data_IF_024942913533
#
_entry.id   IF_024942913533
#
_cell.length_a   1.000
_cell.length_b   1.000
_cell.length_c   1.000
_cell.angle_alpha   90.00
_cell.angle_beta   90.00
_cell.angle_gamma   90.00
#
_symmetry.space_group_name_H-M   'P 1'
#
loop_
_entity.id
_entity.type
_entity.pdbx_description
1 polymer ?
#
# COMPACT_ATOMS: atom_id res chain seq x y z
N UNK A 1 3.86 -16.93 9.38
CA UNK A 1 3.24 -18.03 8.50
C UNK A 1 1.86 -18.12 8.04
N UNK A 2 1.08 -17.62 8.85
CA UNK A 2 -0.25 -17.61 8.21
C UNK A 2 -0.44 -16.33 7.59
N UNK A 3 0.31 -15.13 7.74
CA UNK A 3 0.33 -14.15 7.25
C UNK A 3 0.85 -14.04 5.33
N UNK A 4 1.95 -15.09 5.16
CA UNK A 4 2.49 -15.36 4.08
C UNK A 4 2.13 -16.06 2.63
N UNK A 5 0.82 -16.94 3.65
CA UNK A 5 -0.06 -17.98 3.21
C UNK A 5 -0.53 -17.18 2.48
N UNK A 6 -1.73 -16.25 2.95
CA UNK A 6 -2.58 -15.56 2.37
C UNK A 6 -2.11 -14.60 0.96
N UNK A 7 -0.99 -13.68 1.35
CA UNK A 7 -0.44 -13.15 0.64
C UNK A 7 0.43 -13.93 -0.53
N UNK A 8 0.57 -14.87 -0.50
CA UNK A 8 0.90 -16.18 -1.94
C UNK A 8 -0.28 -16.38 -2.65
N UNK A 9 -1.50 -16.37 -1.75
CA UNK A 9 -2.70 -17.05 -2.19
C UNK A 9 -3.34 -16.01 -2.61
N UNK A 10 -2.83 -14.23 -2.52
CA UNK A 10 -3.87 -13.12 -2.97
C UNK A 10 -3.21 -13.25 -4.19
N UNK A 11 -1.72 -13.58 -4.61
CA UNK A 11 -1.10 -12.91 -5.49
C UNK A 11 -1.94 -14.02 -6.40
N UNK A 12 -1.86 -15.59 -6.19
CA UNK A 12 -2.12 -16.68 -7.10
C UNK A 12 -3.42 -16.47 -7.75
N UNK A 13 -4.33 -16.25 -6.79
CA UNK A 13 -5.85 -15.79 -7.00
C UNK A 13 -5.65 -14.45 -8.12
N UNK A 14 -5.50 -13.50 -8.12
CA UNK A 14 -4.78 -12.51 -8.83
C UNK A 14 -4.55 -12.59 -10.06
N UNK A 15 -3.58 -14.07 -10.64
CA UNK A 15 -2.69 -13.96 -11.65
C UNK A 15 -3.61 -15.34 -12.64
N UNK A 16 -4.20 -15.98 -11.46
CA UNK A 16 -5.42 -16.83 -12.57
C UNK A 16 -6.57 -16.23 -12.97
N UNK A 17 -6.59 -15.32 -12.21
CA UNK A 17 -8.02 -14.27 -12.20
C UNK A 17 -7.93 -13.70 -13.84
N UNK A 18 -6.83 -13.16 -14.28
CA UNK A 18 -6.46 -13.00 -15.87
C UNK A 18 -7.30 -13.67 -16.76
N UNK A 19 -7.30 -14.93 -16.23
CA UNK A 19 -7.79 -15.66 -17.11
C UNK A 19 -9.63 -16.20 -16.56
N UNK A 20 -9.72 -15.58 -15.54
CA UNK A 20 -11.14 -16.37 -15.54
C UNK A 20 -12.07 -15.52 -14.07
N UNK A 21 -12.21 -14.30 -14.08
CA UNK A 21 -12.83 -12.83 -13.26
C UNK A 21 -14.39 -13.38 -13.01
N UNK A 22 -14.72 -13.55 -11.75
CA UNK A 22 -16.26 -13.69 -11.25
C UNK A 22 -16.41 -11.76 -11.22
N UNK A 23 -15.75 -11.09 -11.61
CA UNK A 23 -15.88 -9.66 -12.07
C UNK A 23 -15.76 -9.77 -13.72
N UNK A 24 -16.82 -9.12 -14.59
CA UNK A 24 -16.69 -9.14 -16.05
C UNK A 24 -15.62 -8.07 -16.26
N UNK A 25 -14.55 -8.21 -16.75
CA UNK A 25 -13.70 -7.64 -17.86
C UNK A 25 -14.86 -6.31 -19.20
N UNK A 26 -14.66 -5.38 -18.41
CA UNK A 26 -15.21 -4.64 -19.74
C UNK A 26 -14.52 -4.02 -20.67
N UNK A 27 -14.49 -3.97 -22.19
CA UNK A 27 -13.73 -3.41 -23.24
C UNK A 27 -14.34 -2.20 -23.63
N UNK A 28 -13.87 -1.15 -23.11
CA UNK A 28 -14.25 0.27 -23.53
C UNK A 28 -13.27 1.04 -24.37
N UNK A 29 -13.81 2.32 -25.17
CA UNK A 29 -12.78 2.89 -25.70
C UNK A 29 -12.60 3.78 -24.30
N UNK A 30 -11.90 5.07 -24.77
CA UNK A 30 -11.59 5.99 -24.66
C UNK A 30 -12.59 7.37 -24.33
N UNK A 31 -13.12 7.26 -25.61
CA UNK A 31 -14.11 7.55 -26.30
C UNK A 31 -15.43 7.13 -25.18
N UNK A 32 -16.07 6.12 -25.84
CA UNK A 32 -17.03 5.86 -24.37
C UNK A 32 -16.73 5.94 -23.15
N UNK A 33 -16.02 6.06 -22.58
CA UNK A 33 -15.28 6.50 -21.41
C UNK A 33 -16.04 8.02 -20.92
N UNK A 34 -15.68 9.10 -22.18
CA UNK A 34 -16.12 9.92 -22.10
C UNK A 34 -17.59 10.61 -22.27
N UNK A 35 -17.91 9.54 -23.69
CA UNK A 35 -19.36 9.91 -23.71
C UNK A 35 -20.43 9.65 -22.28
N UNK A 36 -20.26 8.54 -22.10
CA UNK A 36 -20.79 8.06 -20.62
C UNK A 36 -20.49 8.98 -19.41
N UNK A 37 -19.32 9.51 -19.35
CA UNK A 37 -19.00 10.17 -18.05
C UNK A 37 -18.59 9.51 -17.02
N UNK A 38 -17.91 8.45 -17.50
CA UNK A 38 -17.72 6.85 -16.48
C UNK A 38 -16.54 7.49 -15.25
N UNK A 39 -16.76 7.45 -14.11
CA UNK A 39 -15.88 7.59 -13.32
C UNK A 39 -14.39 6.51 -13.56
N UNK A 40 -13.27 6.92 -13.82
CA UNK A 40 -12.18 6.03 -14.06
C UNK A 40 -11.16 6.12 -12.66
N UNK A 41 -10.55 5.35 -11.92
CA UNK A 41 -10.34 5.03 -10.63
C UNK A 41 -7.98 4.93 -11.46
N UNK A 42 -7.13 4.65 -10.43
CA UNK A 42 -6.11 4.79 -10.91
C UNK A 42 -5.08 5.81 -12.03
N UNK A 43 -6.19 6.60 -12.67
CA UNK A 43 -5.25 7.46 -13.60
C UNK A 43 -4.98 8.58 -12.70
N UNK A 44 -3.45 8.58 -12.98
CA UNK A 44 -3.01 10.34 -12.90
C UNK A 44 -3.96 11.79 -13.20
N UNK A 45 -3.87 12.62 -12.44
CA UNK A 45 -5.04 13.75 -13.32
C UNK A 45 -4.09 14.49 -14.25
N UNK A 46 -2.92 14.35 -14.77
CA UNK A 46 -2.14 14.33 -16.06
C UNK A 46 -2.69 13.63 -17.48
N UNK A 47 -3.27 12.13 -16.81
CA UNK A 47 -3.51 11.13 -18.01
C UNK A 47 -4.43 11.58 -18.81
N UNK A 48 -5.69 12.46 -18.26
CA UNK A 48 -6.82 12.74 -18.66
C UNK A 48 -6.61 14.18 -19.66
N UNK A 49 -5.38 15.11 -19.21
CA UNK A 49 -5.62 15.83 -20.35
C UNK A 49 -5.08 15.74 -21.47
N UNK A 50 -3.77 15.01 -21.29
CA UNK A 50 -3.05 14.40 -22.59
C UNK A 50 -3.29 13.52 -23.55
N UNK A 51 -3.52 12.85 -22.86
CA UNK A 51 -4.70 11.42 -23.66
C UNK A 51 -6.11 12.36 -25.07
N UNK A 52 -6.55 13.16 -24.30
CA UNK A 52 -7.28 13.91 -24.75
C UNK A 52 -6.73 14.97 -26.01
N UNK A 53 -5.14 15.56 -26.10
CA UNK A 53 -4.45 16.07 -26.91
C UNK A 53 -3.71 15.17 -27.68
N UNK A 54 -3.91 14.17 -27.10
CA UNK A 54 -2.74 12.96 -28.27
C UNK A 54 -3.09 12.23 -29.41
N UNK A 55 -4.06 12.34 -30.40
CA UNK A 55 -4.23 11.69 -31.51
C UNK A 55 -5.59 10.34 -31.61
N UNK A 56 -6.25 10.43 -32.47
CA UNK A 56 -7.28 10.33 -32.60
C UNK A 56 -7.29 8.81 -32.95
N UNK A 57 -6.31 7.75 -32.75
CA UNK A 57 -5.70 6.50 -32.92
C UNK A 57 -6.10 5.92 -31.81
N UNK A 58 -5.85 6.31 -30.57
CA UNK A 58 -5.87 5.65 -28.86
C UNK A 58 -7.05 5.99 -28.32
N UNK A 59 -7.72 7.20 -29.68
CA UNK A 59 -9.28 7.19 -27.99
C UNK A 59 -10.31 6.49 -28.99
N UNK A 60 -9.75 5.83 -30.03
CA UNK A 60 -10.91 4.87 -30.11
C UNK A 60 -10.65 3.00 -29.77
N UNK A 61 -9.36 2.77 -29.34
CA UNK A 61 -9.07 1.65 -29.07
C UNK A 61 -9.70 1.09 -27.82
N UNK A 62 -9.94 0.09 -28.13
CA UNK A 62 -10.97 -0.95 -26.96
C UNK A 62 -9.63 -1.32 -25.76
N UNK A 63 -10.28 -0.59 -24.57
CA UNK A 63 -8.65 -1.61 -23.42
C UNK A 63 -9.76 -1.89 -22.54
N UNK A 64 -9.38 -3.03 -21.55
CA UNK A 64 -10.31 -3.47 -20.54
C UNK A 64 -10.09 -3.19 -19.24
N UNK A 65 -11.32 -3.01 -18.45
CA UNK A 65 -11.44 -2.45 -17.50
C UNK A 65 -11.75 -3.32 -16.30
N UNK A 66 -11.93 -3.12 -15.00
CA UNK A 66 -12.85 -3.90 -13.70
C UNK A 66 -13.43 -2.55 -13.49
N UNK A 67 -14.67 -3.05 -13.23
CA UNK A 67 -16.09 -2.91 -12.58
C UNK A 67 -15.76 -2.40 -11.01
N UNK A 68 -15.78 -1.57 -10.01
CA UNK A 68 -15.37 -1.35 -8.72
C UNK A 68 -16.99 -0.42 -8.59
N UNK A 69 -17.36 -1.00 -7.10
CA UNK A 69 -18.39 -0.47 -6.72
C UNK A 69 -17.97 0.66 -5.23
N UNK A 70 -18.82 1.47 -4.92
CA UNK A 70 -18.11 2.34 -3.74
C UNK A 70 -19.34 1.82 -2.56
N UNK A 71 -17.99 1.70 -1.58
CA UNK A 71 -18.48 0.80 -0.41
C UNK A 71 -19.29 1.48 0.54
N UNK A 72 -18.90 2.88 0.73
CA UNK A 72 -19.80 3.97 1.27
C UNK A 72 -20.88 4.58 1.08
N UNK A 73 -21.20 4.21 -0.51
CA UNK A 73 -22.27 5.06 -0.86
C UNK A 73 -23.61 4.29 -0.52
N UNK A 74 -24.86 4.87 -0.15
CA UNK A 74 -25.92 4.39 0.25
C UNK A 74 -26.45 3.83 -1.37
N UNK A 75 -26.27 4.21 -2.25
CA UNK A 75 -26.60 4.58 -3.65
C UNK A 75 -25.89 3.36 -4.39
N UNK A 76 -26.01 2.77 -5.51
CA UNK A 76 -25.21 2.68 -6.84
C UNK A 76 -24.29 3.40 -6.88
N UNK A 77 -23.53 3.13 -6.91
CA UNK A 77 -21.82 4.33 -7.68
C UNK A 77 -20.98 2.65 -8.08
N UNK A 78 -20.70 3.32 -9.29
CA UNK A 78 -19.52 2.41 -9.87
C UNK A 78 -18.66 2.93 -10.48
N UNK A 79 -17.74 2.76 -10.27
CA UNK A 79 -16.41 2.91 -11.39
C UNK A 79 -15.51 2.32 -12.04
N UNK A 80 -14.50 2.44 -12.93
CA UNK A 80 -14.16 2.21 -13.85
C UNK A 80 -12.36 1.98 -13.19
N UNK A 81 -11.88 0.48 -13.02
CA UNK A 81 -10.12 0.90 -13.15
C UNK A 81 -9.55 -0.03 -14.31
N UNK A 82 -8.29 0.42 -14.89
CA UNK A 82 -7.94 -0.26 -16.52
C UNK A 82 -7.33 -1.50 -15.85
N UNK A 83 -7.64 -2.13 -16.21
CA UNK A 83 -7.16 -3.42 -15.68
C UNK A 83 -5.10 -3.72 -15.81
N UNK A 84 -4.78 -2.98 -16.91
CA UNK A 84 -2.77 -2.88 -16.50
C UNK A 84 -2.92 -1.92 -15.15
N UNK A 85 -3.77 -0.85 -14.29
CA UNK A 85 -3.81 -0.41 -13.58
C UNK A 85 -3.94 -1.40 -12.04
N UNK A 86 -4.50 -1.85 -12.20
CA UNK A 86 -5.36 -3.31 -11.50
C UNK A 86 -5.10 -4.38 -11.12
N UNK A 87 -4.02 -4.73 -12.26
CA UNK A 87 -3.33 -6.09 -12.53
C UNK A 87 -1.82 -6.04 -12.55
N UNK A 88 -1.25 -6.30 -11.93
CA UNK A 88 0.37 -6.02 -12.19
C UNK A 88 1.39 -7.02 -13.31
N UNK A 89 0.35 -8.24 -13.48
CA UNK A 89 1.35 -9.11 -14.10
C UNK A 89 0.81 -8.45 -15.65
N UNK A 90 -0.64 -7.74 -15.95
CA UNK A 90 -1.10 -7.95 -17.14
C UNK A 90 -0.16 -6.74 -18.06
N UNK A 91 -0.09 -5.96 -17.37
CA UNK A 91 1.04 -4.63 -18.18
C UNK A 91 2.29 -5.65 -18.74
N UNK A 92 2.63 -6.38 -18.35
CA UNK A 92 3.70 -7.53 -18.59
C UNK A 92 3.58 -8.24 -19.86
N UNK A 93 2.34 -9.00 -19.38
CA UNK A 93 1.82 -9.56 -20.63
C UNK A 93 0.95 -9.57 -21.94
N UNK A 94 0.71 -8.40 -21.85
CA UNK A 94 -0.32 -7.82 -22.72
C UNK A 94 0.57 -8.00 -24.13
N UNK A 95 0.29 -7.59 -25.20
CA UNK A 95 0.41 -7.33 -26.61
C UNK A 95 1.45 -6.14 -26.70
N UNK A 96 2.96 -6.00 -26.93
CA UNK A 96 3.63 -5.10 -27.05
C UNK A 96 3.00 -3.64 -27.42
N UNK A 97 1.93 -3.87 -28.77
CA UNK A 97 1.33 -2.72 -29.13
C UNK A 97 0.52 -2.28 -27.77
N UNK A 98 0.52 -2.52 -26.66
CA UNK A 98 -0.39 -1.83 -25.38
C UNK A 98 0.80 -1.91 -24.35
N UNK A 99 1.51 -2.65 -24.39
CA UNK A 99 3.06 -2.49 -23.26
C UNK A 99 3.70 -0.64 -23.78
N UNK A 100 3.98 -0.62 -25.12
CA UNK A 100 4.24 1.02 -24.92
C UNK A 100 3.69 1.90 -24.79
N UNK A 101 2.04 1.78 -24.89
CA UNK A 101 1.06 2.37 -23.85
C UNK A 101 0.85 2.60 -22.97
N UNK A 102 0.66 1.43 -22.13
CA UNK A 102 0.92 1.75 -20.51
C UNK A 102 2.21 2.07 -19.82
N UNK A 103 3.33 1.81 -20.66
CA UNK A 103 4.69 2.18 -19.95
C UNK A 103 4.86 3.74 -19.90
N UNK A 104 4.32 4.46 -20.87
CA UNK A 104 4.00 5.90 -21.20
C UNK A 104 3.01 6.16 -20.64
N UNK A 105 1.56 5.92 -20.10
CA UNK A 105 0.33 6.87 -19.37
C UNK A 105 0.30 5.66 -18.35
N UNK A 106 0.73 4.71 -17.88
CA UNK A 106 0.08 4.36 -16.19
C UNK A 106 1.23 4.07 -15.31
N UNK A 107 0.88 4.35 -14.41
CA UNK A 107 1.64 3.75 -13.60
C UNK A 107 1.97 2.93 -12.97
N UNK A 108 3.02 1.90 -12.24
CA UNK A 108 3.09 0.57 -12.31
C UNK A 108 1.98 0.12 -11.64
N UNK A 109 1.03 -1.28 -11.32
CA UNK A 109 -0.01 -1.69 -11.15
C UNK A 109 0.98 -2.23 -9.61
N UNK A 110 0.27 -2.17 -8.46
CA UNK A 110 0.53 -2.54 -7.02
C UNK A 110 -0.45 -3.61 -6.80
N UNK A 111 -0.08 -4.22 -5.64
CA UNK A 111 -0.41 -5.11 -5.24
C UNK A 111 -1.00 -4.58 -3.71
N UNK A 112 -0.98 -3.69 -4.08
CA UNK A 112 -1.42 -2.27 -2.72
C UNK A 112 -3.38 -2.71 -2.41
N UNK A 113 -4.14 -2.93 -2.12
CA UNK A 113 -5.31 -3.05 -1.82
C UNK A 113 -6.13 -4.24 -1.95
N UNK A 114 -5.32 -5.72 -2.52
CA UNK A 114 -5.24 -7.11 -2.81
C UNK A 114 -5.28 -7.22 -1.45
N UNK A 115 -6.37 -8.02 -0.81
CA UNK A 115 -6.37 -8.57 0.12
C UNK A 115 -7.38 -9.85 0.29
N UNK A 116 -7.23 -10.58 1.26
CA UNK A 116 -8.13 -11.93 1.72
C UNK A 116 -8.42 -11.79 3.09
N UNK A 117 -9.49 -12.79 2.91
CA UNK A 117 -10.16 -12.68 4.47
C UNK A 117 -10.98 -14.23 4.61
N UNK A 118 -10.87 -14.47 5.29
CA UNK A 118 -12.20 -15.94 5.50
C UNK A 118 -13.53 -15.22 5.32
N UNK A 119 -13.72 -13.95 5.47
CA UNK A 119 -15.05 -13.52 4.61
C UNK A 119 -14.91 -11.47 4.09
N UNK A 120 -16.12 -11.33 3.69
CA UNK A 120 -15.87 -9.77 2.71
C UNK A 120 -15.48 -8.74 3.95
N UNK A 121 -16.13 -8.99 5.03
CA UNK A 121 -15.62 -8.32 5.91
C UNK A 121 -14.06 -8.33 6.37
N UNK A 122 -13.42 -9.63 6.60
CA UNK A 122 -12.11 -9.70 7.06
C UNK A 122 -11.37 -9.12 6.17
N UNK A 123 -11.27 -9.34 4.31
CA UNK A 123 -10.58 -9.00 3.45
C UNK A 123 -10.93 -7.66 3.68
N UNK A 124 -11.94 -6.92 3.76
CA UNK A 124 -12.49 -5.57 3.28
C UNK A 124 -11.58 -4.51 4.08
N UNK A 125 -11.12 -4.92 5.48
CA UNK A 125 -10.77 -4.58 6.62
C UNK A 125 -9.22 -4.66 6.42
N UNK A 126 -8.62 -5.52 6.01
CA UNK A 126 -7.48 -6.49 5.72
C UNK A 126 -7.01 -4.98 4.29
N UNK A 127 -7.59 -4.62 3.51
CA UNK A 127 -7.24 -4.54 2.10
C UNK A 127 -7.48 -2.68 2.56
N UNK A 128 -8.66 -2.24 3.02
CA UNK A 128 -8.43 -0.55 3.33
C UNK A 128 -7.30 -0.15 5.05
N UNK A 129 -6.81 -1.36 5.50
CA UNK A 129 -5.85 -0.81 6.34
C UNK A 129 -4.44 -1.46 5.95
N UNK A 130 -3.99 -1.92 5.18
CA UNK A 130 -2.97 -1.63 4.19
C UNK A 130 -3.15 -0.53 3.52
N UNK A 131 -4.05 0.29 2.85
CA UNK A 131 -4.26 1.46 2.17
C UNK A 131 -3.21 2.04 2.80
N UNK A 132 -3.94 2.51 4.13
CA UNK A 132 -3.78 3.71 4.90
C UNK A 132 -2.29 3.26 5.71
N UNK A 133 -1.75 2.47 5.73
CA UNK A 133 -0.29 1.58 5.79
C UNK A 133 0.69 2.43 4.74
N UNK A 134 -0.19 2.29 3.69
CA UNK A 134 0.90 2.44 2.63
C UNK A 134 1.12 4.26 2.62
N UNK A 135 -0.14 5.00 2.97
CA UNK A 135 -0.28 6.03 2.87
C UNK A 135 0.80 6.71 4.13
N UNK A 136 0.62 6.13 5.38
CA UNK A 136 1.28 6.29 6.37
C UNK A 136 2.65 6.73 6.14
N UNK A 137 2.98 4.91 5.20
CA UNK A 137 4.35 5.31 5.04
C UNK A 137 5.07 5.98 4.12
N UNK A 138 4.21 6.95 3.26
CA UNK A 138 4.27 7.38 2.47
C UNK A 138 4.68 9.31 3.07
N UNK A 139 3.74 9.09 4.20
CA UNK A 139 4.12 10.34 5.14
C UNK A 139 5.57 10.64 5.77
N UNK A 140 5.55 9.49 6.31
CA UNK A 140 6.62 9.18 7.14
C UNK A 140 8.13 9.43 6.30
N UNK A 141 7.71 8.69 4.47
CA UNK A 141 9.09 8.77 4.04
C UNK A 141 9.35 10.42 3.33
N UNK A 142 8.07 11.47 3.21
CA UNK A 142 8.39 12.64 2.88
C UNK A 142 8.76 13.29 3.85
N UNK A 143 8.87 13.36 5.68
CA UNK A 143 8.35 14.16 6.55
C UNK A 143 9.97 13.55 7.36
N UNK A 144 10.24 12.63 7.57
CA UNK A 144 11.51 12.07 7.79
C UNK A 144 12.63 11.85 6.76
N UNK A 145 12.33 10.97 5.58
CA UNK A 145 13.55 10.97 4.94
C UNK A 145 13.71 12.49 3.73
N UNK A 146 12.31 12.56 3.33
CA UNK A 146 12.96 13.15 2.22
C UNK A 146 12.77 15.26 2.90
N UNK A 147 12.03 15.70 3.81
CA UNK A 147 12.20 16.90 4.44
C UNK A 147 12.98 16.79 5.78
N UNK A 148 13.73 15.18 5.65
CA UNK A 148 14.74 15.66 7.25
C UNK A 148 14.22 15.87 8.53
N UNK A 149 13.26 15.95 8.99
CA UNK A 149 12.62 16.22 10.15
C UNK A 149 13.73 15.19 11.05
N UNK A 150 12.96 15.19 12.25
CA UNK A 150 13.90 14.46 13.30
C UNK A 150 12.46 13.48 13.38
N UNK A 151 13.23 12.38 13.18
CA UNK A 151 11.79 11.32 13.88
C UNK A 151 11.91 10.78 15.90
N UNK A 152 10.94 10.59 15.97
CA UNK A 152 11.06 10.00 17.89
C UNK A 152 10.89 8.49 18.05
N UNK A 153 11.23 7.54 18.03
CA UNK A 153 11.25 6.46 18.77
C UNK A 153 10.41 6.25 20.12
N UNK A 154 9.53 5.05 19.88
CA UNK A 154 9.19 4.70 21.02
C UNK A 154 9.86 4.17 22.15
N UNK A 155 9.16 4.82 23.58
CA UNK A 155 10.00 4.03 24.60
C UNK A 155 9.74 2.65 24.58
N UNK A 156 10.59 1.94 24.87
CA UNK A 156 10.63 0.14 25.09
C UNK A 156 9.84 0.00 26.47
N UNK A 157 10.15 0.82 27.51
CA UNK A 157 9.67 0.56 28.74
C UNK A 157 8.29 1.11 28.89
N UNK A 158 7.65 1.50 27.81
CA UNK A 158 6.24 1.80 27.53
C UNK A 158 5.40 0.76 26.38
N UNK A 159 6.02 0.40 26.13
CA UNK A 159 5.49 -0.77 25.12
C UNK A 159 4.63 -1.77 25.59
N UNK A 160 3.25 -2.05 24.93
CA UNK A 160 2.82 -3.46 25.28
C UNK A 160 3.75 -4.72 25.92
N UNK A 161 3.32 -5.45 26.56
CA UNK A 161 4.57 -6.67 27.16
C UNK A 161 4.26 -7.93 25.66
N UNK A 162 3.66 -8.01 25.20
CA UNK A 162 3.53 -8.56 23.60
C UNK A 162 4.44 -7.86 22.65
N UNK A 163 4.49 -6.52 22.60
CA UNK A 163 5.31 -5.81 21.76
C UNK A 163 6.77 -6.07 22.28
N UNK A 164 7.08 -6.03 23.44
CA UNK A 164 8.33 -6.48 24.26
C UNK A 164 8.73 -7.38 24.07
N UNK A 165 7.84 -8.83 24.39
CA UNK A 165 8.69 -10.27 23.75
C UNK A 165 9.12 -10.20 22.61
N UNK A 166 8.30 -9.44 21.28
CA UNK A 166 8.61 -9.82 20.58
C UNK A 166 9.74 -9.15 19.72
N UNK A 167 10.21 -7.65 20.17
CA UNK A 167 10.66 -6.93 20.11
C UNK A 167 12.67 -8.15 20.75
N UNK A 168 12.33 -8.63 21.71
CA UNK A 168 13.18 -8.88 22.67
C UNK A 168 13.58 -10.69 21.35
N UNK A 169 12.72 -11.48 20.96
CA UNK A 169 12.85 -12.33 20.02
C UNK A 169 13.54 -12.03 18.93
N UNK A 170 13.19 -10.99 18.41
CA UNK A 170 13.96 -10.23 16.61
C UNK A 170 15.35 -10.26 17.18
N UNK A 171 15.27 -9.28 18.19
CA UNK A 171 16.99 -8.71 18.49
C UNK A 171 18.06 -10.23 19.02
N UNK A 172 17.52 -11.49 19.76
CA UNK A 172 17.65 -12.70 20.30
C UNK A 172 18.36 -13.06 19.06
N UNK A 173 17.79 -13.33 17.80
CA UNK A 173 17.64 -14.37 17.02
C UNK A 173 18.47 -13.42 15.73
N UNK A 174 18.05 -12.64 15.65
CA UNK A 174 19.16 -11.98 14.39
C UNK A 174 20.21 -10.79 14.76
N UNK A 175 20.69 -10.63 16.35
CA UNK A 175 21.54 -9.73 16.49
C UNK A 175 21.82 -8.70 16.34
N UNK A 176 20.60 -7.84 16.57
CA UNK A 176 20.64 -6.28 15.82
C UNK A 176 19.52 -5.94 17.34
N UNK A 177 19.31 -4.33 17.02
CA UNK A 177 18.38 -3.53 17.87
C UNK A 177 17.39 -3.69 16.69
N UNK A 178 15.95 -3.15 17.41
CA UNK A 178 15.16 -2.54 16.98
C UNK A 178 14.12 -1.30 17.47
N UNK A 179 13.96 -0.39 16.74
CA UNK A 179 13.58 0.78 17.17
C UNK A 179 11.93 0.72 16.63
N UNK A 180 11.33 1.22 17.32
CA UNK A 180 9.56 1.57 16.45
C UNK A 180 9.27 3.06 16.34
N UNK A 181 8.49 3.55 15.66
CA UNK A 181 8.06 4.38 15.44
C UNK A 181 6.66 4.99 14.69
N UNK A 182 5.77 5.77 15.25
CA UNK A 182 4.66 5.95 15.02
C UNK A 182 4.60 6.36 13.35
N UNK A 183 3.84 6.49 12.37
CA UNK A 183 4.01 6.70 11.63
C UNK A 183 1.99 8.12 11.28
N UNK A 184 2.37 9.17 11.52
CA UNK A 184 0.90 10.04 11.59
C UNK A 184 0.78 9.72 10.40
N UNK A 185 -0.99 9.75 10.30
CA UNK A 185 -1.55 9.61 8.75
C UNK A 185 -2.87 10.49 9.06
N UNK A 186 -3.44 10.99 7.87
CA UNK A 186 -4.65 11.91 7.54
C UNK A 186 -5.70 11.25 8.54
N UNK A 187 -5.82 9.53 8.68
CA UNK A 187 -7.20 8.94 8.89
C UNK A 187 -7.63 9.35 10.49
N UNK A 188 -5.75 9.20 10.88
CA UNK A 188 -5.59 9.17 12.42
C UNK A 188 -5.84 7.81 12.75
N UNK A 189 -5.33 6.77 11.46
CA UNK A 189 -5.62 5.14 12.08
C UNK A 189 -4.15 5.01 12.63
N UNK A 190 -4.17 4.60 13.36
CA UNK A 190 -2.76 3.55 14.12
C UNK A 190 -2.08 3.01 13.21
N UNK A 191 -0.34 3.92 13.16
CA UNK A 191 0.05 2.86 11.82
C UNK A 191 1.60 3.28 13.23
N UNK A 192 2.42 2.07 12.75
CA UNK A 192 3.67 2.13 13.12
C UNK A 192 4.71 1.51 12.02
N UNK A 193 5.98 1.95 12.43
CA UNK A 193 7.25 1.17 11.44
C UNK A 193 8.49 0.95 12.41
N UNK A 194 8.50 -0.49 12.31
CA UNK A 194 9.70 -0.81 13.03
C UNK A 194 11.22 -1.26 12.30
N UNK A 195 12.26 -0.27 13.02
CA UNK A 195 13.71 -0.56 12.14
C UNK A 195 14.26 -1.50 12.72
N UNK A 196 15.34 -2.27 11.73
CA UNK A 196 16.24 -2.78 12.40
C UNK A 196 17.70 -2.08 12.12
N UNK A 197 18.48 -2.00 13.03
CA UNK A 197 19.60 -0.46 13.01
C UNK A 197 21.17 -1.42 12.74
N UNK A 198 20.60 -2.45 12.01
CA UNK A 198 21.92 -3.53 11.13
C UNK A 198 21.83 -2.15 9.74
N UNK A 199 23.08 -1.57 9.60
CA UNK A 199 23.61 -1.35 8.47
C UNK A 199 23.50 -1.85 7.10
N UNK A 200 22.35 -3.10 6.63
CA UNK A 200 22.26 -3.29 5.53
C UNK A 200 21.83 -2.17 4.14
N UNK A 201 21.70 -2.79 3.21
CA UNK A 201 21.12 -2.39 2.01
C UNK A 201 20.68 -3.44 1.42
N UNK A 202 19.01 -3.66 0.87
CA UNK A 202 18.40 -2.28 1.31
C UNK A 202 18.10 -2.72 2.97
N UNK A 203 17.79 -1.20 3.24
CA UNK A 203 17.49 -1.04 5.12
C UNK A 203 16.29 -2.02 5.23
N UNK A 204 16.33 -2.54 6.31
CA UNK A 204 15.33 -3.61 6.82
C UNK A 204 13.99 -3.37 8.01
N UNK A 205 13.21 -2.88 7.30
CA UNK A 205 11.80 -2.16 8.00
C UNK A 205 10.73 -2.96 7.97
N UNK A 206 10.00 -3.20 9.23
CA UNK A 206 8.28 -3.83 8.92
C UNK A 206 7.44 -2.51 9.77
N UNK A 207 6.15 -2.62 8.48
CA UNK A 207 5.06 -1.68 8.93
C UNK A 207 3.78 -2.48 9.68
N UNK A 208 2.96 -1.37 10.07
CA UNK A 208 1.30 -1.96 10.07
C UNK A 208 0.79 -1.08 10.75
N UNK A 209 -0.16 -1.60 10.16
CA UNK A 209 -1.45 -0.38 10.19
C UNK A 209 -2.97 -1.32 11.24
N UNK A 210 -3.47 -0.45 12.21
CA UNK A 210 -4.95 -1.44 12.49
C UNK A 210 -5.48 -0.71 13.52
N UNK A 211 -6.59 -0.81 13.34
CA UNK A 211 -7.79 -0.04 14.26
C UNK A 211 -7.22 -0.05 16.00
N UNK A 212 -6.29 -0.97 16.31
CA UNK A 212 -6.12 -0.93 17.25
C UNK A 212 -4.17 -0.44 17.36
N UNK A 213 -4.01 0.03 18.37
CA UNK A 213 -2.42 0.51 18.56
C UNK A 213 -1.58 -1.04 18.45
N UNK A 214 -1.93 -1.57 19.38
CA UNK A 214 -1.08 -2.61 20.00
C UNK A 214 -0.91 -3.23 18.87
N UNK A 215 -2.31 -3.77 18.17
CA UNK A 215 -2.18 -4.73 16.65
C UNK A 215 -1.41 -3.92 15.44
N UNK A 216 -1.22 -2.67 15.49
CA UNK A 216 -0.70 -2.40 14.02
C UNK A 216 1.08 -2.19 14.70
N UNK A 217 1.24 -2.12 16.22
CA UNK A 217 2.61 -2.17 16.38
C UNK A 217 3.08 -3.56 16.05
N UNK A 218 2.61 -4.84 16.72
CA UNK A 218 2.88 -5.91 16.53
C UNK A 218 3.03 -6.96 15.13
N UNK A 219 2.07 -5.97 14.42
CA UNK A 219 2.26 -6.26 12.82
C UNK A 219 3.94 -5.51 11.87
N UNK A 220 3.94 -4.70 12.59
CA UNK A 220 5.31 -3.94 12.07
C UNK A 220 6.42 -4.73 12.51
N UNK A 221 6.39 -5.28 13.88
CA UNK A 221 7.28 -5.75 14.66
C UNK A 221 7.19 -7.65 13.52
N UNK A 222 6.34 -7.93 13.36
CA UNK A 222 6.14 -9.13 12.58
C UNK A 222 6.64 -9.47 11.15
N UNK A 223 6.01 -8.20 10.08
CA UNK A 223 6.46 -7.61 9.63
C UNK A 223 8.37 -7.39 9.33
N UNK A 224 9.08 -7.03 10.15
CA UNK A 224 10.43 -6.56 10.34
C UNK A 224 11.28 -7.81 10.43
N UNK A 225 10.29 -8.98 11.48
CA UNK A 225 11.11 -10.41 11.48
C UNK A 225 10.79 -11.04 10.52
N UNK A 226 10.00 -11.31 9.96
CA UNK A 226 9.62 -11.30 8.15
C UNK A 226 10.76 -11.38 7.10
N UNK A 227 10.60 -10.08 7.05
CA UNK A 227 11.58 -9.11 6.42
C UNK A 227 13.15 -9.53 6.59
N UNK A 228 13.30 -9.52 7.86
CA UNK A 228 15.20 -10.25 8.77
C UNK A 228 15.27 -11.63 8.13
N UNK A 229 14.24 -12.84 8.32
CA UNK A 229 14.35 -14.23 7.32
C UNK A 229 14.36 -14.18 6.33
N UNK A 230 13.60 -13.30 5.69
CA UNK A 230 13.36 -12.99 3.89
C UNK A 230 15.24 -12.97 3.67
N UNK A 231 16.01 -11.38 3.98
CA UNK A 231 16.81 -10.90 3.88
C UNK A 231 17.99 -11.98 4.18
N UNK A 232 18.29 -12.83 5.19
CA UNK A 232 19.02 -14.07 5.10
C UNK A 232 18.64 -14.69 4.16
N UNK A 233 18.04 -15.25 4.04
CA UNK A 233 17.67 -16.37 2.66
C UNK A 233 18.25 -15.73 1.22
N UNK A 234 17.35 -14.32 1.11
CA UNK A 234 17.45 -13.88 -0.16
C UNK A 234 18.18 -12.40 -0.72
N UNK A 235 19.06 -12.37 0.05
CA UNK A 235 19.84 -10.81 0.32
C UNK A 235 20.15 -10.56 -0.64
N UNK A 236 21.00 -11.53 -1.69
CA UNK A 236 21.25 -10.84 -2.75
C UNK A 236 20.33 -10.19 -3.93
N UNK A 237 19.51 -11.49 -3.54
CA UNK A 237 18.58 -10.65 -4.88
C UNK A 237 17.63 -9.13 -4.33
N UNK A 238 17.92 -9.24 -3.27
CA UNK A 238 17.37 -7.86 -2.25
C UNK A 238 18.26 -6.81 -2.63
N UNK A 239 20.02 -7.21 -2.62
CA UNK A 239 20.39 -6.03 -3.03
C UNK A 239 20.58 -5.98 -4.56
N UNK A 240 20.47 -6.50 -5.35
CA UNK A 240 20.12 -6.31 -6.77
C UNK A 240 19.01 -5.62 -7.14
N UNK A 241 17.68 -5.53 -6.42
CA UNK A 241 16.62 -5.02 -6.63
C UNK A 241 16.76 -3.31 -6.06
N UNK A 242 17.65 -3.41 -4.81
CA UNK A 242 17.68 -1.91 -4.08
C UNK A 242 18.78 -1.08 -5.38
N UNK A 243 19.90 -2.08 -5.51
CA UNK A 243 20.40 -1.35 -6.44
C UNK A 243 20.15 -0.60 -7.88
N UNK A 244 18.55 -1.54 -8.64
CA UNK A 244 18.35 -1.29 -9.43
C UNK A 244 17.20 0.04 -9.48
N UNK A 245 16.34 -0.30 -7.82
CA UNK A 245 15.86 1.15 -7.77
C UNK A 245 16.97 2.58 -7.35
N UNK A 246 18.36 2.44 -7.26
CA UNK A 246 18.58 2.94 -6.96
C UNK A 246 19.62 3.77 -8.20
N UNK A 247 19.85 3.02 -8.97
CA UNK A 247 20.04 3.26 -10.55
C UNK A 247 18.86 3.83 -11.43
N UNK A 248 17.55 3.13 -11.75
CA UNK A 248 16.67 4.02 -11.55
C UNK A 248 16.22 5.20 -11.36
N UNK A 249 16.19 5.81 -10.28
CA UNK A 249 16.30 7.14 -9.66
C UNK A 249 17.64 8.41 -9.59
N UNK A 250 18.68 7.52 -9.98
CA UNK A 250 20.29 8.28 -10.11
C UNK A 250 19.76 9.77 -10.52
N UNK A 251 18.94 10.14 -11.62
CA UNK A 251 18.56 11.34 -11.90
C UNK A 251 18.22 12.49 -10.94
N UNK A 252 17.61 12.15 -9.59
CA UNK A 252 17.08 12.43 -8.54
C UNK A 252 17.92 12.08 -7.15
N UNK A 253 18.84 12.79 -6.79
CA UNK A 253 19.49 12.15 -5.98
C UNK A 253 18.79 12.67 -4.27
N UNK A 254 17.86 13.73 -4.58
CA UNK A 254 16.92 14.03 -3.68
C UNK A 254 16.25 12.93 -2.43
N UNK A 255 16.00 12.35 -3.76
CA UNK A 255 14.67 10.76 -3.72
C UNK A 255 16.10 9.71 -2.93
N UNK A 256 16.86 9.55 -2.84
CA UNK A 256 17.97 8.65 -2.05
C UNK A 256 17.61 8.36 -0.78
N UNK A 257 17.48 9.31 0.03
CA UNK A 257 16.72 8.82 1.73
C UNK A 257 16.16 8.23 1.77
N UNK A 258 14.90 8.61 0.94
CA UNK A 258 13.61 7.84 1.04
C UNK A 258 13.77 6.41 0.13
N UNK A 259 14.47 5.71 -0.34
CA UNK A 259 15.06 4.62 -1.07
C UNK A 259 15.39 3.76 0.23
N UNK A 260 16.82 4.40 0.83
CA UNK A 260 17.48 3.91 1.92
C UNK A 260 17.06 3.87 3.56
N UNK A 261 15.29 4.75 3.59
CA UNK A 261 14.89 4.94 4.54
C UNK A 261 16.11 5.62 5.63
N UNK A 262 16.58 6.31 5.40
CA UNK A 262 17.70 7.20 5.91
C UNK A 262 16.97 8.56 6.64
N UNK A 263 16.70 8.68 8.03
CA UNK A 263 15.82 9.52 8.66
C UNK A 263 16.98 9.73 9.83
N UNK A 264 16.33 10.98 10.83
CA UNK A 264 17.64 11.77 11.87
C UNK A 264 16.92 11.22 12.76
N UNK A 265 17.54 10.64 13.85
CA UNK A 265 16.81 10.43 15.00
C UNK A 265 16.89 10.78 16.42
N UNK A 266 15.98 11.47 17.08
CA UNK A 266 16.17 12.07 18.59
C UNK A 266 16.26 11.06 19.71
N UNK A 267 17.59 11.74 20.62
CA UNK A 267 17.54 10.89 21.72
C UNK A 267 16.24 10.98 22.82
N UNK A 268 15.68 11.89 22.61
CA UNK A 268 14.28 11.38 23.32
C UNK A 268 13.59 10.39 22.72
N UNK A 269 12.89 9.74 23.99
CA UNK A 269 11.72 8.64 23.42
C UNK A 269 10.23 9.48 23.73
N UNK A 270 9.37 8.60 22.79
CA UNK A 270 7.68 8.98 23.30
C UNK A 270 7.27 7.92 24.02
N UNK A 271 6.03 7.86 24.72
CA UNK A 271 5.73 6.90 25.96
C UNK A 271 4.64 6.41 24.47
N UNK A 272 4.79 5.29 24.53
CA UNK A 272 3.58 4.41 23.37
C UNK A 272 1.81 4.77 24.16
N UNK A 273 1.36 5.05 23.10
CA UNK A 273 -0.42 5.56 23.71
C UNK A 273 -0.85 4.10 23.93
N UNK A 274 -1.25 3.96 25.01
CA UNK A 274 -2.35 3.13 25.59
C UNK A 274 -3.91 3.46 25.89
N UNK A 275 -4.62 3.40 24.98
CA UNK A 275 -6.49 4.10 25.01
C UNK A 275 -6.74 3.17 26.27
N UNK A 276 -6.91 3.52 26.99
CA UNK A 276 -7.61 2.65 28.25
C UNK A 276 -8.96 2.06 27.99
N UNK A 277 -9.74 2.01 26.77
CA UNK A 277 -10.75 1.10 26.61
C UNK A 277 -10.87 0.49 24.98
N UNK A 278 -9.42 0.24 24.52
CA UNK A 278 -9.81 -0.71 23.17
C UNK A 278 -9.98 -1.86 23.60
N UNK A 279 -11.41 -2.22 23.99
CA UNK A 279 -11.71 -3.23 22.74
C UNK A 279 -10.55 -3.34 21.55
N UNK A 280 -10.30 -4.46 21.49
CA UNK A 280 -9.76 -4.49 19.76
C UNK A 280 -11.29 -4.90 19.06
N UNK A 281 -11.78 -4.21 17.92
CA UNK A 281 -13.17 -4.20 17.27
C UNK A 281 -12.92 -5.62 16.23
N UNK A 282 -13.74 -6.33 16.26
CA UNK A 282 -13.19 -7.64 15.18
C UNK A 282 -14.84 -7.72 14.31
N UNK A 283 -14.12 -7.81 13.48
CA UNK A 283 -15.70 -7.91 12.10
C UNK A 283 -16.20 -6.67 12.12
N UNK A 284 -17.20 -6.71 12.31
CA UNK A 284 -18.60 -5.74 11.73
C UNK A 284 -18.26 -4.70 12.83
N UNK A 285 -17.30 -4.68 13.73
CA UNK A 285 -17.43 -3.61 14.45
C UNK A 285 -16.09 -2.79 13.91
N UNK A 286 -15.25 -3.62 13.27
CA UNK A 286 -13.95 -3.13 12.63
C UNK A 286 -14.49 -2.14 11.28
N UNK A 287 -15.36 -2.60 10.78
CA UNK A 287 -15.85 -2.15 9.62
C UNK A 287 -16.76 -0.69 9.89
N UNK A 288 -17.43 -0.56 11.10
CA UNK A 288 -18.39 0.43 11.53
C UNK A 288 -17.37 1.33 12.20
N UNK A 289 -16.15 0.85 12.43
CA UNK A 289 -15.25 2.04 13.24
C UNK A 289 -14.52 2.39 11.45
N UNK A 290 -14.02 1.84 10.31
CA UNK A 290 -13.19 2.31 9.48
C UNK A 290 -14.66 3.19 8.65
N UNK A 291 -15.23 2.75 8.58
CA UNK A 291 -17.07 3.61 8.09
C UNK A 291 -16.66 5.00 8.51
N UNK A 292 -16.75 5.23 9.94
CA UNK A 292 -16.75 6.19 10.38
C UNK A 292 -15.51 7.27 10.60
N UNK A 293 -14.42 6.45 10.25
CA UNK A 293 -13.40 7.42 10.39
C UNK A 293 -13.24 7.76 9.10
N UNK A 294 -13.50 6.91 7.92
CA UNK A 294 -13.10 7.39 6.62
C UNK A 294 -14.20 8.30 6.14
N UNK A 295 -15.25 8.41 6.44
CA UNK A 295 -16.44 9.21 5.82
C UNK A 295 -16.40 10.13 6.45
N UNK A 296 -15.57 10.83 8.03
CA UNK A 296 -15.04 11.95 8.29
C UNK A 296 -13.89 12.91 7.00
N UNK A 297 -13.15 11.98 6.23
CA UNK A 297 -12.51 12.53 5.64
C UNK A 297 -13.29 12.33 4.03
N UNK A 298 -13.89 12.45 4.10
CA UNK A 298 -15.28 12.51 2.70
C UNK A 298 -14.44 11.43 1.57
N UNK A 299 -13.79 10.02 2.01
CA UNK A 299 -13.16 9.92 0.99
C UNK A 299 -14.07 8.52 0.27
N UNK A 300 -13.74 8.66 -0.80
CA UNK A 300 -14.68 7.15 -1.84
C UNK A 300 -13.37 5.90 -1.31
N UNK A 301 -14.21 5.10 -0.82
CA UNK A 301 -13.48 3.64 -0.79
C UNK A 301 -14.51 2.40 -2.03
N UNK A 302 -13.13 2.16 -3.03
CA UNK A 302 -13.80 1.28 -4.19
C UNK A 302 -13.68 0.10 -4.06
N UNK A 303 -14.09 -1.40 -4.41
CA UNK A 303 -14.23 -2.17 -4.32
C UNK A 303 -14.54 -3.00 -5.58
N UNK A 304 -13.77 -4.24 -5.78
CA UNK A 304 -13.70 -5.21 -6.98
C UNK A 304 -13.48 -6.39 -5.96
N UNK A 305 -14.35 -7.17 -6.64
CA UNK A 305 -14.60 -8.85 -5.67
C UNK A 305 -14.13 -9.55 -6.70
N UNK A 306 -12.72 -10.09 -6.38
CA UNK A 306 -12.03 -11.16 -7.03
C UNK A 306 -12.34 -12.40 -7.05
N UNK A 307 -12.45 -12.78 -5.78
CA UNK A 307 -13.12 -14.13 -5.39
C UNK A 307 -14.41 -13.94 -4.36
N UNK A 308 -15.31 -14.24 -4.33
CA UNK A 308 -16.48 -14.54 -3.59
C UNK A 308 -16.49 -15.29 -2.45
N UNK A 309 -15.66 -16.49 -3.24
CA UNK A 309 -15.62 -17.64 -2.10
C UNK A 309 -14.79 -18.23 -1.29
N UNK A 310 -14.60 -18.56 -0.23
CA UNK A 310 -13.50 -18.39 1.17
C UNK A 310 -12.46 -19.21 0.51
N UNK A 311 -11.96 -18.85 0.91
CA UNK A 311 -10.83 -17.62 1.18
C UNK A 311 -11.42 -16.13 0.28
N UNK A 312 -12.51 -15.33 0.62
CA UNK A 312 -12.66 -13.56 0.27
C UNK A 312 -11.65 -13.60 -0.42
N UNK A 313 -11.45 -12.57 -1.87
CA UNK A 313 -10.57 -11.96 -2.36
C UNK A 313 -11.19 -10.94 -2.54
N UNK A 314 -10.38 -9.57 -2.35
CA UNK A 314 -11.12 -7.98 -2.90
C UNK A 314 -9.73 -7.18 -3.65
N UNK A 315 -10.08 -6.69 -4.48
CA UNK A 315 -9.50 -5.01 -4.62
C UNK A 315 -9.75 -4.09 -4.27
N UNK A 316 -9.22 -3.62 -3.09
CA UNK A 316 -9.68 -2.47 -2.98
C UNK A 316 -9.01 -0.61 -3.21
N UNK A 317 -9.85 0.06 -3.22
CA UNK A 317 -8.73 1.61 -3.80
C UNK A 317 -9.72 2.60 -2.68
N UNK A 318 -8.74 3.53 -2.70
CA UNK A 318 -9.17 4.58 -1.64
C UNK A 318 -8.82 5.63 -2.49
N UNK A 319 -9.67 6.68 -2.81
CA UNK A 319 -9.21 8.23 -3.69
C UNK A 319 -8.26 8.89 -2.86
N UNK A 320 -7.17 9.05 -3.43
CA UNK A 320 -5.78 10.12 -3.33
C UNK A 320 -5.23 9.98 -1.88
N UNK A 321 -5.42 8.76 -2.06
CA UNK A 321 -4.06 7.36 -1.23
C UNK A 321 -2.48 7.85 -2.05
N UNK A 322 -1.38 8.38 -0.75
CA UNK A 322 -0.37 8.70 -1.45
C UNK A 322 0.69 7.06 -1.34
N UNK A 323 0.85 7.32 -2.99
CA UNK A 323 1.31 6.39 -3.42
C UNK A 323 3.25 6.94 -3.46
N UNK A 324 3.57 7.90 -3.15
CA UNK A 324 5.10 7.98 -2.42
C UNK A 324 6.13 6.76 -1.89
N UNK A 325 5.36 6.25 -1.51
CA UNK A 325 6.14 4.49 -0.86
C UNK A 325 6.49 3.71 -2.08
N UNK A 326 6.34 3.82 -3.24
CA UNK A 326 6.64 3.34 -4.57
C UNK A 326 8.26 3.99 -5.09
N UNK A 327 8.31 5.16 -4.35
CA UNK A 327 9.57 5.50 -4.54
C UNK A 327 10.96 4.38 -4.11
N UNK A 328 10.63 3.81 -3.09
CA UNK A 328 11.63 1.99 -2.54
C UNK A 328 11.89 1.17 -3.92
N UNK A 329 10.90 1.32 -4.71
CA UNK A 329 11.06 0.18 -5.86
C UNK A 329 11.38 1.27 -7.02
N UNK A 330 11.75 2.06 -6.53
CA UNK A 330 12.69 3.22 -8.18
C UNK A 330 11.50 3.54 -8.75
N UNK A 331 10.22 4.18 -8.78
CA UNK A 331 9.19 4.76 -9.48
C UNK A 331 9.37 5.86 -8.75
N UNK A 332 9.78 6.47 -9.96
CA UNK A 332 9.55 8.26 -9.82
C UNK A 332 8.68 8.48 -9.68
N UNK A 333 7.89 8.57 -7.58
CA UNK A 333 6.29 9.30 -7.69
C UNK A 333 7.11 10.79 -7.32
N UNK A 334 6.24 11.80 -6.82
CA UNK A 334 5.91 12.55 -6.36
C UNK A 334 4.86 12.63 -5.13
N UNK A 335 4.77 12.96 -3.78
CA UNK A 335 4.10 12.85 -3.07
C UNK A 335 2.56 14.00 -3.49
N UNK A 336 1.29 13.68 -3.66
CA UNK A 336 0.39 14.31 -3.71
C UNK A 336 0.19 14.90 -2.87
N UNK A 337 0.12 14.91 -1.66
CA UNK A 337 -0.32 16.05 -0.41
C UNK A 337 0.76 16.54 0.18
N UNK A 338 1.14 17.35 0.07
CA UNK A 338 2.33 18.94 0.52
C UNK A 338 1.95 18.68 2.31
N UNK A 339 0.70 18.35 2.69
CA UNK A 339 -0.39 18.39 4.09
C UNK A 339 0.90 17.38 4.89
N UNK A 340 1.82 17.19 4.44
CA UNK A 340 2.65 16.69 5.60
C UNK A 340 3.86 17.25 6.18
N UNK A 341 3.33 18.41 6.31
CA UNK A 341 4.25 19.40 6.78
C UNK A 341 3.97 19.82 8.59
#
# INVERSE_FOLDING_TARGET
MVSAAFEAFELLICQLQSLNTDSPIEFLSLKDLLENQSTVLGLPQRFSSELLSRSNQLFSKELPFLSYSNWLSKEPENALMPLAAAEWSYASSCPETMQDFYSNYLFMATTSGVASGCGYEDALVHGVTELIERDALAGFLVRHCFNRKVATALDRATLPESAREITERIEMNHQCQIECFRMPNRFGLPAYISVCDQQTEPFISGKGASISHEHALLRSLLETEEMLEYFKRYGEEEHQKYTSACQQLAEWPALKPCIDIDFKRTNTKEAFHHPQDEQEPYGQNALTTLKTLLGQHNKKIWVNVVRAETPVVLRVYIEGIDEFFAIKDGVPVVPLNSSFE
#
